data_IF_440590516123
#
_entry.id   IF_440590516123
#
_cell.length_a   1.000
_cell.length_b   1.000
_cell.length_c   1.000
_cell.angle_alpha   90.00
_cell.angle_beta   90.00
_cell.angle_gamma   90.00
#
_symmetry.space_group_name_H-M   'P 1'
#
loop_
_entity.id
_entity.type
_entity.pdbx_description
1 polymer ?
#
# COMPACT_ATOMS: atom_id res chain seq x y z
N UNK A 1 -0.55 23.19 -5.26
CA UNK A 1 -1.21 22.43 -6.09
C UNK A 1 -0.49 21.34 -6.47
N UNK A 2 0.85 20.64 -7.13
CA UNK A 2 1.10 19.54 -7.73
C UNK A 2 1.21 18.78 -7.32
N UNK A 3 1.72 18.33 -5.37
CA UNK A 3 1.86 16.97 -5.14
C UNK A 3 0.72 16.23 -4.55
N UNK A 4 -0.31 16.71 -4.84
CA UNK A 4 -1.48 15.82 -4.13
C UNK A 4 -1.80 14.65 -5.07
N UNK A 5 -1.16 14.88 -6.44
CA UNK A 5 -1.50 13.77 -7.88
C UNK A 5 -0.84 12.73 -7.70
N UNK A 6 0.53 12.63 -6.76
CA UNK A 6 1.61 11.62 -6.77
C UNK A 6 1.27 10.78 -5.67
N UNK A 7 0.94 11.69 -4.01
CA UNK A 7 0.11 10.56 -2.97
C UNK A 7 -1.19 9.46 -3.86
N UNK A 8 -1.76 9.56 -4.56
CA UNK A 8 -2.73 9.42 -4.63
C UNK A 8 -2.23 8.22 -5.79
N UNK A 9 -0.88 8.15 -6.48
CA UNK A 9 -0.99 7.30 -7.03
C UNK A 9 0.16 5.46 -6.17
N UNK A 10 0.55 6.00 -5.23
CA UNK A 10 0.80 5.11 -4.64
C UNK A 10 -0.27 4.20 -3.50
N UNK A 11 -1.47 5.27 -3.73
CA UNK A 11 -2.67 4.73 -2.71
C UNK A 11 -3.44 3.76 -4.27
N UNK A 12 -2.80 4.26 -5.37
CA UNK A 12 -3.64 3.40 -6.57
C UNK A 12 -2.90 2.02 -6.08
N UNK A 13 -1.79 1.76 -5.75
CA UNK A 13 -1.40 0.34 -5.38
C UNK A 13 -2.70 -0.27 -4.55
N UNK A 14 -2.93 0.32 -3.04
CA UNK A 14 -4.54 -0.52 -2.45
C UNK A 14 -5.36 -0.03 -3.13
N UNK A 15 -6.21 0.37 -4.45
CA UNK A 15 -7.19 0.68 -5.45
C UNK A 15 -7.04 -0.11 -6.27
N UNK A 16 -5.56 -0.01 -6.78
CA UNK A 16 -5.29 -1.15 -8.38
C UNK A 16 -5.94 -2.72 -8.29
N UNK A 17 -5.88 -3.13 -6.65
CA UNK A 17 -6.42 -4.32 -6.25
C UNK A 17 -7.96 -4.14 -6.23
N UNK A 18 -8.61 -3.15 -6.21
CA UNK A 18 -9.66 -2.95 -5.94
C UNK A 18 -10.41 -2.87 -7.95
N UNK A 19 -9.32 -2.34 -8.68
CA UNK A 19 -10.19 -2.46 -9.94
C UNK A 19 -10.07 -3.41 -10.96
N UNK A 20 -9.77 -4.44 -10.69
CA UNK A 20 -9.77 -5.81 -11.14
C UNK A 20 -10.95 -6.41 -10.90
N UNK A 21 -11.92 -6.12 -9.93
CA UNK A 21 -13.41 -6.64 -9.50
C UNK A 21 -14.44 -5.64 -10.17
N UNK A 22 -14.05 -4.27 -10.45
CA UNK A 22 -15.38 -3.22 -10.43
C UNK A 22 -14.71 -1.89 -11.14
N UNK A 23 -15.61 -2.05 -12.63
CA UNK A 23 -14.85 -0.63 -13.15
C UNK A 23 -15.57 0.54 -13.32
N UNK A 24 -16.42 0.73 -12.57
CA UNK A 24 -17.17 2.04 -11.92
C UNK A 24 -17.07 2.80 -11.10
N UNK A 25 -15.63 2.53 -10.23
CA UNK A 25 -15.41 3.20 -9.21
C UNK A 25 -14.56 4.34 -9.30
N UNK A 26 -14.08 5.06 -10.65
CA UNK A 26 -13.57 5.96 -11.01
C UNK A 26 -14.70 7.43 -11.43
N UNK A 27 -15.95 6.76 -11.99
CA UNK A 27 -17.03 7.85 -12.58
C UNK A 27 -16.97 8.80 -12.12
N UNK A 28 -16.89 9.37 -10.57
CA UNK A 28 -17.13 10.33 -9.83
C UNK A 28 -15.45 11.22 -9.61
N UNK A 29 -14.46 11.04 -9.78
CA UNK A 29 -13.85 12.04 -9.60
C UNK A 29 -13.51 13.10 -10.66
N UNK A 30 -14.33 13.23 -11.32
CA UNK A 30 -14.57 14.69 -12.18
C UNK A 30 -15.42 15.29 -12.72
N UNK A 31 -16.27 16.07 -11.88
CA UNK A 31 -17.32 17.05 -12.23
C UNK A 31 -17.03 18.58 -12.08
N UNK A 32 -15.65 19.15 -11.94
CA UNK A 32 -15.89 20.20 -11.81
C UNK A 32 -15.32 20.76 -13.43
N UNK A 33 -16.03 21.68 -14.29
CA UNK A 33 -15.86 22.42 -15.19
C UNK A 33 -14.41 23.16 -15.78
N UNK A 34 -14.11 22.89 -17.22
CA UNK A 34 -13.18 23.57 -17.59
C UNK A 34 -11.82 23.35 -17.05
N UNK A 35 -11.16 22.38 -17.04
CA UNK A 35 -9.42 22.07 -17.71
C UNK A 35 -9.97 21.56 -19.32
N UNK A 36 -9.97 21.92 -20.03
CA UNK A 36 -9.45 21.62 -21.47
C UNK A 36 -8.02 21.18 -21.10
N UNK A 37 -7.93 19.76 -22.39
CA UNK A 37 -6.49 19.21 -22.14
C UNK A 37 -6.19 18.20 -21.12
N UNK A 38 -6.59 17.37 -20.73
CA UNK A 38 -6.16 15.99 -20.16
C UNK A 38 -5.32 15.18 -21.02
N UNK A 39 -4.56 16.13 -21.23
CA UNK A 39 -3.33 15.15 -21.48
C UNK A 39 -3.31 13.35 -21.20
N UNK A 40 -3.50 12.65 -22.53
CA UNK A 40 -3.44 11.28 -22.08
C UNK A 40 -2.31 10.92 -21.65
N UNK A 41 -1.86 10.50 -20.17
CA UNK A 41 -1.26 10.17 -19.94
C UNK A 41 -0.64 8.63 -19.90
N UNK A 42 -0.17 8.75 -20.66
CA UNK A 42 0.49 7.47 -21.45
C UNK A 42 0.85 6.30 -20.76
N UNK A 43 0.36 4.76 -20.80
CA UNK A 43 0.08 3.79 -20.19
C UNK A 43 1.52 3.06 -20.30
N UNK A 44 2.47 3.47 -20.67
CA UNK A 44 3.88 2.89 -21.12
C UNK A 44 4.96 2.66 -19.49
N UNK A 45 4.65 2.53 -18.62
CA UNK A 45 5.71 2.29 -17.71
C UNK A 45 4.84 2.03 -16.46
N UNK A 46 3.88 1.82 -16.15
CA UNK A 46 2.51 1.40 -15.25
C UNK A 46 3.20 0.57 -13.88
N UNK A 47 3.04 1.59 -12.56
CA UNK A 47 3.59 0.60 -11.40
C UNK A 47 2.21 -0.64 -11.13
N UNK A 48 3.62 -1.76 -11.30
CA UNK A 48 2.59 -3.34 -11.05
C UNK A 48 2.84 -3.68 -9.67
N UNK A 49 1.68 -3.66 -8.68
CA UNK A 49 1.68 -4.21 -7.86
C UNK A 49 1.75 -5.66 -7.48
N UNK A 50 2.11 -6.35 -8.54
CA UNK A 50 2.76 -8.10 -8.22
C UNK A 50 4.29 -7.94 -8.45
N UNK A 51 4.79 -6.86 -9.07
CA UNK A 51 6.31 -6.72 -9.01
C UNK A 51 7.16 -6.08 -7.54
N UNK A 52 5.82 -5.68 -7.10
CA UNK A 52 5.86 -4.93 -5.66
C UNK A 52 7.05 -6.47 -4.89
N UNK A 53 7.45 -5.66 -4.15
CA UNK A 53 7.98 -6.69 -2.85
C UNK A 53 9.24 -7.71 -3.49
N UNK A 54 9.75 -7.40 -4.57
CA UNK A 54 10.71 -8.31 -4.97
C UNK A 54 9.78 -9.51 -5.67
N UNK A 55 9.00 -8.87 -6.79
CA UNK A 55 8.27 -9.90 -7.46
C UNK A 55 7.66 -11.16 -6.80
N UNK A 56 7.44 -11.06 -5.63
CA UNK A 56 7.19 -12.57 -4.53
C UNK A 56 5.78 -12.75 -5.18
N UNK A 57 4.86 -12.02 -5.13
CA UNK A 57 3.24 -12.57 -5.64
C UNK A 57 3.26 -12.84 -7.00
N UNK A 58 4.21 -12.23 -8.01
CA UNK A 58 3.95 -13.10 -9.34
C UNK A 58 4.60 -14.49 -9.24
N UNK A 59 5.80 -14.91 -8.16
CA UNK A 59 5.90 -16.28 -8.31
C UNK A 59 5.24 -17.21 -7.79
N UNK A 60 3.87 -16.94 -7.20
CA UNK A 60 2.87 -17.45 -6.42
C UNK A 60 1.52 -17.86 -7.24
N UNK A 61 0.84 -18.91 -7.60
CA UNK A 61 -0.15 -19.43 -7.41
C UNK A 61 -1.28 -18.71 -7.15
N UNK A 62 -1.57 -17.34 -6.68
CA UNK A 62 -2.28 -16.37 -5.79
C UNK A 62 -3.41 -16.48 -6.92
N UNK A 63 -5.16 -17.32 -5.79
CA UNK A 63 -6.09 -16.87 -6.40
C UNK A 63 -6.39 -15.70 -5.98
N UNK A 64 -7.70 -15.04 -6.79
CA UNK A 64 -8.43 -13.79 -6.60
C UNK A 64 -8.80 -13.41 -5.08
N UNK A 65 -8.74 -14.76 -4.05
CA UNK A 65 -9.19 -14.70 -2.80
C UNK A 65 -8.31 -14.55 -1.87
N UNK A 66 -7.33 -14.88 -2.27
CA UNK A 66 -6.14 -14.54 -1.65
C UNK A 66 -5.47 -13.51 -2.22
N UNK A 67 -5.71 -12.79 -3.36
CA UNK A 67 -5.07 -11.23 -3.29
C UNK A 67 -5.88 -10.86 -3.09
N UNK A 68 -7.35 -10.30 -2.59
CA UNK A 68 -8.14 -9.48 -1.97
C UNK A 68 -7.92 -9.85 -0.39
N UNK A 69 -7.23 -10.88 -0.02
CA UNK A 69 -6.71 -11.43 1.70
C UNK A 69 -5.56 -10.47 1.99
N UNK A 70 -4.67 -10.41 0.66
CA UNK A 70 -3.48 -9.57 1.03
C UNK A 70 -3.75 -8.03 1.26
N UNK A 71 -4.88 -7.77 0.27
CA UNK A 71 -4.85 -6.31 -0.22
C UNK A 71 -5.65 -6.07 1.02
N UNK A 72 -6.63 -6.63 1.53
CA UNK A 72 -7.30 -6.56 3.10
C UNK A 72 -6.09 -6.15 4.20
N UNK A 73 -5.41 -6.81 4.53
CA UNK A 73 -4.25 -7.14 5.70
C UNK A 73 -3.20 -5.83 5.21
N UNK A 74 -2.89 -5.61 4.31
CA UNK A 74 -2.21 -4.49 3.74
C UNK A 74 -2.70 -3.14 4.32
N UNK A 75 -4.15 -2.67 3.80
CA UNK A 75 -4.92 -1.76 4.25
C UNK A 75 -4.55 -2.23 5.82
N UNK A 76 -5.10 -2.75 6.70
CA UNK A 76 -4.69 -3.17 8.08
C UNK A 76 -3.83 -2.78 8.80
N UNK A 77 -2.72 -3.00 8.20
CA UNK A 77 -0.93 -3.31 8.49
C UNK A 77 -1.06 -4.36 9.26
N UNK A 78 -1.78 -5.44 8.68
CA UNK A 78 -1.60 -6.71 9.62
C UNK A 78 -0.78 -7.69 8.62
N UNK A 79 0.60 -7.28 8.46
CA UNK A 79 1.55 -7.79 7.60
C UNK A 79 2.05 -9.27 7.89
N UNK A 80 1.77 -9.16 9.33
CA UNK A 80 1.89 -10.90 10.39
C UNK A 80 1.26 -11.84 8.85
N UNK A 81 -0.19 -11.24 9.01
CA UNK A 81 -1.09 -12.67 8.24
C UNK A 81 -0.63 -12.59 6.73
N UNK A 82 0.13 -11.62 6.27
CA UNK A 82 0.29 -11.41 4.80
C UNK A 82 1.18 -12.54 4.82
N UNK A 83 2.59 -12.33 5.51
CA UNK A 83 3.79 -13.18 5.84
C UNK A 83 3.29 -14.64 5.73
N UNK A 84 2.56 -14.89 6.77
CA UNK A 84 1.60 -16.12 7.23
C UNK A 84 1.19 -17.18 6.21
N UNK A 85 0.36 -16.08 5.06
CA UNK A 85 -0.35 -16.60 4.08
C UNK A 85 0.55 -17.14 3.11
N UNK A 86 1.49 -16.14 2.78
CA UNK A 86 2.48 -16.89 1.73
C UNK A 86 3.30 -17.33 2.10
N UNK A 87 3.73 -17.67 3.43
CA UNK A 87 4.30 -18.94 3.65
C UNK A 87 3.95 -19.93 3.82
N UNK A 88 2.75 -20.19 3.84
CA UNK A 88 2.22 -21.75 3.42
C UNK A 88 2.21 -22.13 2.07
N UNK A 89 1.85 -20.85 1.44
CA UNK A 89 1.90 -21.19 -0.11
C UNK A 89 2.96 -21.54 -0.90
N UNK A 90 4.56 -21.00 -0.34
CA UNK A 90 5.05 -21.28 -0.29
C UNK A 90 5.63 -23.08 0.00
N UNK A 91 5.24 -23.06 0.63
CA UNK A 91 5.72 -24.42 1.66
C UNK A 91 5.00 -25.70 0.65
N UNK A 92 3.81 -24.55 0.72
CA UNK A 92 2.94 -26.09 -0.40
C UNK A 92 2.41 -26.24 -1.41
N UNK A 93 3.36 -25.35 -2.36
CA UNK A 93 3.74 -25.20 -3.40
C UNK A 93 4.68 -26.49 -4.16
N UNK A 94 4.22 -27.36 -4.59
CA UNK A 94 4.71 -28.50 -5.37
C UNK A 94 5.60 -28.41 -6.12
N UNK A 95 5.17 -27.70 -7.72
CA UNK A 95 6.24 -27.15 -8.11
C UNK A 95 7.46 -26.53 -8.39
N UNK A 96 7.70 -25.95 -6.80
CA UNK A 96 9.07 -25.43 -6.28
C UNK A 96 9.60 -25.91 -5.94
N UNK A 97 11.22 -25.83 -6.48
CA UNK A 97 12.54 -26.33 -5.82
C UNK A 97 12.95 -25.86 -4.68
N UNK A 98 13.39 -26.45 -3.62
CA UNK A 98 13.58 -26.49 -1.85
C UNK A 98 14.33 -25.05 -2.19
N UNK A 99 15.40 -24.45 -3.08
CA UNK A 99 15.94 -23.87 -3.07
C UNK A 99 15.61 -22.24 -3.32
N UNK A 100 14.72 -22.81 -3.85
CA UNK A 100 13.43 -21.35 -4.89
C UNK A 100 12.87 -20.61 -3.09
N UNK A 101 12.01 -22.09 -2.84
CA UNK A 101 11.18 -22.03 -1.28
C UNK A 101 11.89 -21.54 -0.16
N UNK A 102 13.40 -21.94 -0.09
CA UNK A 102 14.37 -21.17 0.92
C UNK A 102 14.57 -19.17 0.65
N UNK A 103 15.09 -18.83 -0.59
CA UNK A 103 14.80 -17.69 -1.40
C UNK A 103 13.58 -16.57 -1.00
N UNK A 104 12.18 -17.51 -1.24
CA UNK A 104 11.15 -16.70 -1.42
C UNK A 104 11.09 -16.04 0.20
N UNK A 105 11.58 -17.53 0.98
CA UNK A 105 11.01 -16.86 2.91
C UNK A 105 11.88 -15.81 3.29
N UNK A 106 13.08 -16.29 2.54
CA UNK A 106 13.84 -14.92 2.91
C UNK A 106 13.95 -13.80 2.63
N UNK A 107 13.55 -13.65 1.05
CA UNK A 107 12.78 -12.53 0.99
C UNK A 107 11.86 -11.78 1.68
N UNK A 108 10.57 -12.76 2.11
CA UNK A 108 9.23 -12.37 3.21
C UNK A 108 10.00 -11.54 4.40
N UNK A 109 10.27 -12.23 4.84
CA UNK A 109 11.00 -12.16 6.15
C UNK A 109 11.60 -10.58 6.29
N UNK A 110 12.60 -10.45 5.33
CA UNK A 110 13.55 -9.41 5.32
C UNK A 110 12.32 -7.97 4.75
N UNK A 111 11.47 -8.25 4.16
CA UNK A 111 10.28 -6.86 3.69
C UNK A 111 9.40 -6.86 5.09
N UNK A 112 9.52 -7.75 6.30
CA UNK A 112 8.56 -7.37 7.37
C UNK A 112 8.90 -5.75 7.71
N UNK A 113 8.23 -5.28 8.12
CA UNK A 113 7.65 -3.91 8.53
C UNK A 113 8.48 -3.35 10.02
N UNK A 114 8.68 -2.42 9.93
CA UNK A 114 9.60 -1.85 11.32
C UNK A 114 8.07 -1.70 12.10
N UNK A 115 8.83 -1.63 13.44
CA UNK A 115 7.36 -2.37 14.89
C UNK A 115 6.49 -0.73 14.49
N UNK A 116 7.46 0.49 14.01
CA UNK A 116 6.20 1.69 13.97
C UNK A 116 4.93 1.53 13.34
N UNK A 117 5.60 0.88 11.71
CA UNK A 117 4.24 0.63 10.85
C UNK A 117 3.51 -0.41 10.66
N UNK A 118 3.85 -1.54 11.79
CA UNK A 118 3.05 -2.66 12.61
C UNK A 118 2.30 -2.14 13.90
N UNK A 119 2.47 -0.96 14.34
CA UNK A 119 1.30 -0.45 15.44
C UNK A 119 0.61 0.61 15.13
N UNK A 120 0.94 1.28 13.55
CA UNK A 120 0.66 2.49 13.43
C UNK A 120 -1.15 2.68 13.94
N UNK A 121 -1.66 1.65 13.12
CA UNK A 121 -3.57 1.13 13.47
C UNK A 121 -3.65 0.46 14.92
N UNK A 122 -4.55 1.48 15.45
CA UNK A 122 -4.82 0.53 16.74
C UNK A 122 -6.04 -0.63 16.22
N UNK A 123 -6.26 -1.47 17.26
CA UNK A 123 -7.60 -2.39 16.61
C UNK A 123 -8.93 -1.46 16.16
N UNK A 124 -9.49 -0.03 16.87
CA UNK A 124 -10.42 0.54 16.94
C UNK A 124 -10.38 1.10 15.13
N UNK A 125 -8.94 1.76 15.09
CA UNK A 125 -8.49 2.12 13.59
C UNK A 125 -8.59 0.99 12.25
N UNK A 126 -8.33 -0.47 13.02
CA UNK A 126 -8.75 -1.09 11.91
C UNK A 126 -10.00 -1.53 11.54
N UNK A 127 -10.76 -1.43 12.57
CA UNK A 127 -12.35 -1.77 12.50
C UNK A 127 -12.89 -0.49 11.61
N UNK A 128 -12.65 0.60 11.96
CA UNK A 128 -13.02 1.48 10.62
C UNK A 128 -12.50 1.25 9.61
N UNK A 129 -10.79 1.06 9.39
CA UNK A 129 -10.16 0.68 7.92
C UNK A 129 -11.09 -0.33 7.27
N UNK A 130 -11.40 -1.46 7.86
CA UNK A 130 -12.21 -2.38 6.98
C UNK A 130 -13.13 -1.88 6.43
N UNK A 131 -14.22 -1.29 7.81
CA UNK A 131 -15.45 -0.50 7.17
C UNK A 131 -15.28 -0.25 6.05
N UNK A 132 -14.61 1.47 6.02
CA UNK A 132 -14.38 2.18 4.62
C UNK A 132 -13.92 1.39 3.45
N UNK A 133 -12.77 0.37 3.83
CA UNK A 133 -12.12 -0.39 3.14
C UNK A 133 -13.07 -1.49 1.80
N UNK A 134 -13.94 -1.99 2.84
CA UNK A 134 -15.17 -2.64 1.92
C UNK A 134 -15.71 -1.82 1.03
N UNK A 135 -16.71 -0.65 1.92
CA UNK A 135 -16.90 0.38 1.12
C UNK A 135 -16.38 1.09 0.12
N UNK A 136 -15.28 1.09 -0.91
CA UNK A 136 -14.19 1.98 -0.68
C UNK A 136 -14.47 3.27 -0.88
N UNK A 137 -14.60 3.78 0.49
CA UNK A 137 -14.14 4.86 0.82
C UNK A 137 -12.70 5.54 1.23
N UNK A 138 -11.75 5.70 0.27
CA UNK A 138 -10.40 5.46 0.32
C UNK A 138 -10.21 6.43 0.96
N UNK A 139 -10.64 7.88 0.73
CA UNK A 139 -10.78 9.04 1.15
C UNK A 139 -10.87 9.13 2.99
N UNK A 140 -11.93 8.25 3.40
CA UNK A 140 -11.64 8.41 4.92
C UNK A 140 -10.68 7.00 5.69
N UNK A 141 -10.44 6.11 4.45
CA UNK A 141 -9.70 5.31 4.73
C UNK A 141 -8.51 5.98 4.99
N UNK A 142 -8.20 6.87 4.27
CA UNK A 142 -6.72 7.55 4.56
C UNK A 142 -6.80 8.61 5.46
N UNK A 143 -7.81 9.24 5.64
CA UNK A 143 -7.60 10.32 6.84
C UNK A 143 -7.38 9.37 8.25
N UNK A 144 -7.49 8.57 8.68
CA UNK A 144 -7.53 7.60 9.49
C UNK A 144 -5.77 6.96 9.62
N UNK A 145 -5.24 6.80 8.56
CA UNK A 145 -3.88 6.81 8.67
C UNK A 145 -2.66 8.37 8.50
N UNK A 146 -3.39 8.99 8.20
CA UNK A 146 -3.15 10.52 8.07
C UNK A 146 -3.01 10.83 9.85
N UNK A 147 -4.10 11.02 10.44
CA UNK A 147 -4.40 11.23 11.56
C UNK A 147 -3.63 10.40 12.98
N UNK A 148 -3.19 8.90 12.30
CA UNK A 148 -1.83 8.54 13.02
C UNK A 148 -0.46 9.02 12.53
N UNK A 149 -0.65 9.11 11.41
CA UNK A 149 1.27 9.83 11.49
C UNK A 149 1.38 11.26 11.63
N UNK A 150 0.09 12.42 12.27
CA UNK A 150 0.26 13.29 12.73
C UNK A 150 0.18 13.28 14.14
N UNK A 151 -0.07 11.86 15.05
CA UNK A 151 0.14 12.02 16.44
C UNK A 151 1.70 11.58 16.87
N UNK A 152 2.15 11.04 15.51
CA UNK A 152 3.67 10.36 15.59
C UNK A 152 4.74 11.36 16.16
N UNK A 153 5.78 11.16 17.02
CA UNK A 153 6.76 12.05 16.51
C UNK A 153 7.79 12.20 15.20
N UNK A 154 8.10 12.76 15.22
CA UNK A 154 8.98 13.33 14.03
C UNK A 154 9.92 11.94 13.58
N UNK A 155 10.27 11.44 13.59
CA UNK A 155 11.91 10.00 13.74
C UNK A 155 10.43 9.00 13.08
N UNK A 156 9.42 8.94 14.43
CA UNK A 156 9.17 7.30 13.68
C UNK A 156 8.38 7.72 12.52
N UNK A 157 7.23 8.91 12.59
CA UNK A 157 6.36 9.45 10.92
C UNK A 157 7.48 9.32 9.67
N UNK A 158 8.77 9.93 10.33
CA UNK A 158 9.97 9.56 8.65
C UNK A 158 10.19 8.25 8.54
N UNK A 159 10.26 7.20 9.82
CA UNK A 159 10.50 5.69 9.02
C UNK A 159 9.62 4.99 8.51
N UNK A 160 7.96 5.65 9.32
CA UNK A 160 6.74 4.93 8.59
C UNK A 160 6.53 5.68 7.08
N UNK A 161 6.85 7.02 6.69
CA UNK A 161 6.51 7.29 5.83
C UNK A 161 7.51 6.99 4.94
N UNK A 162 9.20 6.64 4.87
CA UNK A 162 9.97 6.27 4.43
C UNK A 162 9.65 4.61 3.76
N UNK A 163 9.26 3.76 4.57
CA UNK A 163 8.70 2.76 4.86
C UNK A 163 7.86 2.17 3.21
N UNK A 164 7.28 3.34 2.76
CA UNK A 164 6.08 3.31 2.00
C UNK A 164 6.31 4.46 0.67
N UNK A 165 8.25 4.28 0.43
CA UNK A 165 9.04 5.12 0.11
C UNK A 165 7.90 6.45 -0.55
N UNK A 166 7.72 7.38 0.40
CA UNK A 166 7.11 8.37 0.77
C UNK A 166 7.79 9.91 0.92
N UNK A 167 9.17 9.21 1.91
CA UNK A 167 10.21 10.43 2.86
C UNK A 167 9.87 11.81 2.16
N UNK A 168 10.46 11.48 0.87
CA UNK A 168 10.96 13.17 0.14
C UNK A 168 9.35 13.94 -0.28
N UNK A 169 8.34 12.69 -0.02
CA UNK A 169 7.33 13.68 -0.45
C UNK A 169 6.57 13.98 1.22
N UNK A 170 6.41 13.76 1.97
CA UNK A 170 6.26 14.11 2.74
C UNK A 170 6.00 15.94 3.60
N UNK A 171 4.78 16.63 3.54
CA UNK A 171 5.44 17.66 3.84
C UNK A 171 5.85 18.73 5.46
N UNK A 172 6.09 17.54 6.26
CA UNK A 172 7.06 17.95 7.60
C UNK A 172 8.24 17.32 7.85
N UNK A 173 8.50 16.69 6.70
CA UNK A 173 9.90 16.19 6.44
C UNK A 173 10.61 17.52 5.92
N UNK A 174 9.82 18.99 5.42
CA UNK A 174 10.29 19.82 4.64
C UNK A 174 10.52 21.22 5.36
N UNK A 175 9.71 21.24 6.62
CA UNK A 175 9.69 22.17 7.78
C UNK A 175 10.83 21.76 8.47
N UNK A 176 11.35 20.38 9.40
CA UNK A 176 12.17 20.18 10.12
C UNK A 176 13.49 20.86 9.29
N UNK A 177 13.81 20.41 7.97
CA UNK A 177 14.95 20.94 7.12
C UNK A 177 14.97 22.32 7.43
N UNK A 178 13.89 23.21 7.17
CA UNK A 178 14.47 24.46 7.10
C UNK A 178 14.27 25.71 8.46
N UNK A 179 14.34 24.58 9.49
CA UNK A 179 14.52 25.18 10.80
C UNK A 179 15.96 25.23 11.24
N UNK A 180 16.76 23.85 10.84
CA UNK A 180 17.67 23.49 10.96
C UNK A 180 19.06 24.41 9.87
N UNK A 181 18.33 25.12 8.96
CA UNK A 181 19.49 26.45 8.27
C UNK A 181 18.89 27.50 8.75
#
# INVERSE_FOLDING_TARGET
MVYFKIFLNTIIFLIGIVNLTHPNAAEHLFRSKSVTKVRRVRSDGGFDPLNAHGGVFRKLDLSKDELRLISEYHALTEYGKIIDLLESKILDSEDMRSKEKINLLKIIHRMRPPKSVKHLLTKNDKHKMKHHYHKQEIGQAMDIVLRRLDEQDPSTRREIVDYFGLGKQDPKNKETRSAER
#
